data_IF_434364665237
#
_entry.id   IF_434364665237
#
_cell.length_a   1.000
_cell.length_b   1.000
_cell.length_c   1.000
_cell.angle_alpha   90.00
_cell.angle_beta   90.00
_cell.angle_gamma   90.00
#
_symmetry.space_group_name_H-M   'P 1'
#
loop_
_entity.id
_entity.type
_entity.pdbx_description
1 polymer ?
#
# COMPACT_ATOMS: atom_id res chain seq x y z
N UNK A 1 12.44 19.49 22.67
CA UNK A 1 11.37 18.90 22.04
C UNK A 1 10.91 17.83 21.76
N UNK A 2 10.48 16.12 22.06
CA UNK A 2 10.21 15.33 21.23
C UNK A 2 9.28 15.16 20.53
N UNK A 3 9.63 15.18 18.89
CA UNK A 3 8.04 14.71 18.20
C UNK A 3 8.54 13.23 18.32
N UNK A 4 7.23 13.20 18.86
CA UNK A 4 6.56 11.95 18.37
C UNK A 4 6.69 11.13 17.02
N UNK A 5 7.70 10.61 16.67
CA UNK A 5 7.64 9.78 14.76
C UNK A 5 6.42 9.10 14.89
N UNK A 6 5.46 9.96 14.48
CA UNK A 6 4.15 9.26 14.62
C UNK A 6 4.02 7.91 13.43
N UNK A 7 4.03 6.85 13.67
CA UNK A 7 4.65 5.66 12.59
C UNK A 7 3.04 5.35 12.07
N UNK A 8 3.01 5.19 10.75
CA UNK A 8 1.75 5.49 9.85
C UNK A 8 1.90 3.15 9.54
N UNK A 9 0.75 2.32 10.32
CA UNK A 9 0.54 1.41 10.11
C UNK A 9 -0.46 1.40 8.80
N UNK A 10 -0.51 0.35 7.50
CA UNK A 10 -0.63 0.32 7.16
C UNK A 10 -0.92 -1.67 6.68
N UNK A 11 -1.96 -1.88 5.76
CA UNK A 11 -1.78 -3.48 5.41
C UNK A 11 -1.88 -3.81 4.53
N UNK A 12 -0.81 -4.53 3.47
CA UNK A 12 -1.30 -4.73 1.86
C UNK A 12 -0.96 -6.17 2.13
N UNK A 13 -2.30 -6.67 1.40
CA UNK A 13 -2.48 -7.83 0.93
C UNK A 13 -1.60 -8.38 0.07
N UNK A 14 -0.92 -9.15 -0.04
CA UNK A 14 0.19 -9.93 -0.82
C UNK A 14 0.05 -11.52 -1.12
N UNK A 15 -0.59 -12.19 -2.07
CA UNK A 15 -0.37 -13.66 -2.64
C UNK A 15 -1.68 -13.89 -0.96
N UNK A 16 -3.02 -13.17 -0.79
CA UNK A 16 -4.08 -13.46 -0.17
C UNK A 16 -3.68 -13.43 1.17
N UNK A 17 -1.81 -12.99 1.46
CA UNK A 17 -1.69 -12.76 3.29
C UNK A 17 -1.63 -11.23 3.10
N UNK A 18 -2.31 -11.15 4.46
CA UNK A 18 -1.92 -9.71 4.87
C UNK A 18 -0.96 -9.32 5.66
N UNK A 19 0.15 -8.42 5.21
CA UNK A 19 1.07 -7.11 5.10
C UNK A 19 1.05 -5.91 6.05
N UNK A 20 1.48 -6.48 7.76
CA UNK A 20 1.57 -5.02 8.07
C UNK A 20 2.79 -4.50 7.61
N UNK A 21 3.03 -3.62 7.26
CA UNK A 21 3.93 -2.54 7.06
C UNK A 21 3.67 -1.08 7.26
N UNK A 22 5.43 -0.49 8.29
CA UNK A 22 5.04 0.87 9.26
C UNK A 22 6.06 1.61 7.43
N UNK A 23 5.39 3.07 8.25
CA UNK A 23 5.44 4.26 7.18
C UNK A 23 6.14 5.41 8.56
N UNK A 24 7.03 6.13 8.52
CA UNK A 24 7.95 7.17 9.12
C UNK A 24 6.65 9.00 8.12
N UNK A 25 6.72 8.62 7.16
CA UNK A 25 6.44 10.12 6.49
C UNK A 25 4.74 9.29 5.24
N UNK A 26 4.42 10.69 4.91
CA UNK A 26 3.07 10.53 3.95
C UNK A 26 3.13 11.63 2.95
N UNK A 27 2.90 11.81 1.69
CA UNK A 27 2.56 10.69 1.17
C UNK A 27 4.04 9.88 0.80
N UNK A 28 3.33 8.59 0.12
CA UNK A 28 4.74 8.01 -0.10
C UNK A 28 4.42 6.93 -1.94
N UNK A 29 5.37 6.93 -2.24
CA UNK A 29 4.75 5.77 -3.89
C UNK A 29 5.18 4.45 -4.13
N UNK A 30 4.11 3.88 -4.28
CA UNK A 30 3.31 2.85 -5.02
C UNK A 30 4.48 1.74 -4.86
N UNK A 31 5.69 2.37 -5.42
CA UNK A 31 7.29 0.94 -5.32
C UNK A 31 7.66 1.12 -3.81
N UNK A 32 7.68 2.33 -2.86
CA UNK A 32 7.78 2.10 -0.90
C UNK A 32 6.78 1.13 -0.73
N UNK A 33 5.49 0.69 -1.19
CA UNK A 33 4.26 0.37 -0.51
C UNK A 33 4.79 -1.04 -1.11
N UNK A 34 5.14 -1.65 -2.14
CA UNK A 34 4.94 -2.68 -2.82
C UNK A 34 6.69 -3.27 -2.25
N UNK A 35 7.47 -2.90 -2.18
CA UNK A 35 8.68 -2.96 -1.62
C UNK A 35 8.87 -3.00 0.01
N UNK A 36 8.38 -2.36 1.15
CA UNK A 36 8.07 -2.50 2.13
C UNK A 36 7.02 -4.16 2.56
N UNK A 37 6.06 -4.07 1.32
CA UNK A 37 4.98 -5.04 1.82
C UNK A 37 5.90 -6.61 1.40
N UNK A 38 6.33 -6.65 0.39
CA UNK A 38 7.81 -7.42 -0.23
C UNK A 38 6.56 -8.14 -1.55
N UNK A 39 5.76 -7.27 -2.09
CA UNK A 39 5.45 -7.50 -2.94
C UNK A 39 6.10 -7.17 -4.83
N UNK A 40 6.00 -8.53 -5.35
CA UNK A 40 6.59 -8.16 -6.86
C UNK A 40 6.32 -6.26 -7.50
N UNK A 41 7.04 -5.86 -8.20
CA UNK A 41 6.95 -4.49 -8.57
C UNK A 41 6.27 -4.25 -9.46
N UNK A 42 6.13 -5.64 -9.93
CA UNK A 42 5.11 -6.16 -11.59
C UNK A 42 3.38 -6.13 -11.57
N UNK A 43 3.32 -6.05 -9.81
CA UNK A 43 1.92 -6.65 -9.45
C UNK A 43 1.38 -4.97 -9.37
N UNK A 44 0.14 -5.17 -9.80
CA UNK A 44 -0.82 -3.90 -10.13
C UNK A 44 -1.44 -4.19 -8.12
N UNK A 45 -1.14 -2.75 -7.39
CA UNK A 45 -1.67 -2.04 -6.91
C UNK A 45 -2.93 -1.23 -6.57
N UNK A 46 -3.73 -1.18 -5.15
CA UNK A 46 -4.92 -0.65 -5.66
C UNK A 46 -5.28 -0.70 -4.02
N UNK A 47 -5.92 0.49 -3.78
CA UNK A 47 -6.66 0.92 -2.28
C UNK A 47 -7.98 -0.15 -2.11
N UNK A 48 -8.44 -0.42 -0.82
CA UNK A 48 -8.79 -1.26 -0.76
C UNK A 48 -10.17 -0.37 0.33
N UNK A 49 -11.21 -0.33 0.15
CA UNK A 49 -12.16 0.87 0.85
C UNK A 49 -13.48 -0.29 1.37
N UNK A 50 -13.83 -0.39 2.60
CA UNK A 50 -14.41 -1.28 2.84
C UNK A 50 -14.20 -2.90 2.73
N UNK A 51 -12.93 -3.43 2.17
CA UNK A 51 -12.70 -4.43 1.45
C UNK A 51 -12.97 -4.73 0.10
N UNK A 52 -12.87 -3.59 -0.92
CA UNK A 52 -13.46 -3.28 -2.17
C UNK A 52 -12.50 -2.64 -2.58
N UNK A 53 -11.99 -2.66 -4.18
CA UNK A 53 -11.17 -2.58 -4.70
C UNK A 53 -11.56 -0.82 -5.21
N UNK A 54 -10.65 0.52 -4.78
CA UNK A 54 -11.48 1.49 -5.21
C UNK A 54 -10.00 2.01 -5.39
N UNK A 55 -10.81 2.83 -6.55
CA UNK A 55 -9.88 4.07 -7.44
C UNK A 55 -9.23 2.50 -8.58
N UNK A 56 -8.48 3.50 -9.47
CA UNK A 56 -7.24 2.94 -9.96
C UNK A 56 -6.03 1.79 -9.58
N UNK A 57 -5.34 1.67 -10.57
CA UNK A 57 -3.81 0.51 -9.87
C UNK A 57 -2.87 2.30 -10.15
N UNK A 58 -2.45 1.93 -9.00
CA UNK A 58 -1.08 2.81 -8.44
C UNK A 58 -0.06 2.27 -8.91
N UNK A 59 0.44 3.04 -9.45
CA UNK A 59 1.87 3.32 -10.88
C UNK A 59 2.74 3.04 -9.15
N UNK A 60 4.59 2.60 -10.02
CA UNK A 60 5.29 2.47 -8.95
C UNK A 60 5.58 3.89 -7.98
N UNK A 61 5.82 5.21 -9.24
CA UNK A 61 6.33 6.47 -9.10
C UNK A 61 5.36 7.38 -8.48
N UNK A 62 3.53 6.55 -8.22
CA UNK A 62 2.39 7.50 -7.82
C UNK A 62 2.54 7.93 -6.61
N UNK A 63 2.17 8.96 -6.09
CA UNK A 63 2.27 9.32 -4.42
C UNK A 63 0.99 9.20 -3.65
N UNK A 64 1.31 8.37 -2.94
CA UNK A 64 -0.42 8.12 -1.99
C UNK A 64 -0.26 8.67 -0.88
N UNK A 65 -0.88 9.45 -0.40
CA UNK A 65 -1.19 9.65 0.84
C UNK A 65 -2.03 8.52 1.87
N UNK A 66 -1.48 8.33 2.49
CA UNK A 66 -1.59 7.06 3.56
C UNK A 66 -1.86 7.58 4.89
N UNK A 67 -3.32 7.01 5.77
CA UNK A 67 -3.12 6.66 7.00
C UNK A 67 -3.14 5.30 7.57
N UNK A 68 -3.24 5.55 9.30
CA UNK A 68 -3.27 4.21 9.72
C UNK A 68 -4.81 3.27 9.29
N UNK A 69 -4.05 1.98 9.44
CA UNK A 69 -5.10 1.07 9.32
C UNK A 69 -5.95 0.71 7.67
N UNK A 70 -5.40 1.77 6.62
CA UNK A 70 -5.04 2.12 5.18
C UNK A 70 -5.17 0.57 4.86
N UNK A 71 -5.50 0.03 4.12
CA UNK A 71 -5.71 -1.52 3.36
C UNK A 71 -5.99 -1.16 1.96
N UNK A 72 -4.15 -2.02 1.52
CA UNK A 72 -3.88 -1.94 -0.28
C UNK A 72 -3.77 -3.60 -0.46
N UNK A 73 -3.97 -4.07 -1.81
CA UNK A 73 -4.54 -5.14 -2.32
C UNK A 73 -2.91 -5.56 -3.34
N UNK A 74 -1.99 -6.07 -3.23
CA UNK A 74 -0.68 -6.28 -4.99
C UNK A 74 -1.68 -7.52 -5.36
N UNK A 75 -1.79 -7.47 -6.73
CA UNK A 75 -2.29 -8.51 -7.32
C UNK A 75 -1.25 -8.55 -8.79
N UNK A 76 -1.18 -9.74 -9.27
CA UNK A 76 -0.64 -10.25 -10.60
C UNK A 76 -1.24 -9.23 -11.81
N UNK A 77 -0.89 -8.14 -12.34
CA UNK A 77 -1.17 -7.53 -13.56
C UNK A 77 -2.38 -8.37 -14.34
N UNK A 78 -3.72 -7.67 -14.71
CA UNK A 78 -4.41 -8.16 -15.11
C UNK A 78 -5.66 -9.04 -13.90
N UNK A 79 -5.33 -9.45 -13.33
CA UNK A 79 -6.54 -9.53 -12.82
C UNK A 79 -7.56 -8.91 -11.76
N UNK A 80 -7.16 -7.36 -12.00
CA UNK A 80 -8.60 -6.16 -11.64
C UNK A 80 -8.38 -6.32 -12.72
N UNK A 81 -9.78 -6.67 -13.21
CA UNK A 81 -10.92 -6.26 -15.16
C UNK A 81 -11.74 -5.18 -14.13
#
# INVERSE_FOLDING_TARGET
METKHHVINIVVEVDGRNRHVRFETSPITGREIRERAGAPLTDDLTQLVHGKPSGGNIGLDDLVAIKDGDHFIALPTGTVS
#
